data_IF_495337469417
#
_entry.id   IF_495337469417
#
_cell.length_a   1.000
_cell.length_b   1.000
_cell.length_c   1.000
_cell.angle_alpha   90.00
_cell.angle_beta   90.00
_cell.angle_gamma   90.00
#
_symmetry.space_group_name_H-M   'P 1'
#
loop_
_entity.id
_entity.type
_entity.pdbx_description
1 polymer ?
#
# COMPACT_ATOMS: atom_id res chain seq x y z
N UNK A 1 5.07 12.10 -15.74
CA UNK A 1 3.67 11.42 -16.18
C UNK A 1 3.15 10.17 -15.44
N UNK A 2 2.29 10.79 -14.96
CA UNK A 2 1.29 9.27 -14.13
C UNK A 2 1.33 7.82 -14.36
N UNK A 3 2.38 7.04 -13.89
CA UNK A 3 2.16 5.44 -14.06
C UNK A 3 0.88 4.98 -14.03
N UNK A 4 -0.46 4.66 -14.79
CA UNK A 4 -1.63 3.82 -14.62
C UNK A 4 -1.14 2.21 -15.18
N UNK A 5 -1.19 1.53 -13.91
CA UNK A 5 -1.06 0.09 -13.95
C UNK A 5 -2.39 -0.73 -13.88
N UNK A 6 -2.17 -1.67 -14.02
CA UNK A 6 -3.52 -2.51 -13.91
C UNK A 6 -2.96 -3.59 -12.68
N UNK A 7 -3.79 -4.11 -11.65
CA UNK A 7 -3.34 -4.53 -10.27
C UNK A 7 -4.53 -6.01 -10.61
N UNK A 8 -3.94 -7.37 -10.42
CA UNK A 8 -4.81 -8.06 -9.86
C UNK A 8 -4.73 -8.65 -7.83
N UNK A 9 -5.97 -8.62 -7.67
CA UNK A 9 -5.63 -9.03 -5.96
C UNK A 9 -5.22 -10.21 -5.90
N UNK A 10 -4.22 -10.81 -5.45
CA UNK A 10 -3.37 -11.83 -5.55
C UNK A 10 -4.53 -12.56 -4.20
N UNK A 11 -4.16 -11.56 -3.03
CA UNK A 11 -4.76 -12.12 -1.44
C UNK A 11 -5.39 -11.46 -0.92
N UNK A 12 -6.47 -11.94 -0.18
CA UNK A 12 -7.22 -10.57 0.70
C UNK A 12 -7.13 -11.11 2.13
N UNK A 13 -6.09 -10.64 3.10
CA UNK A 13 -5.84 -10.86 4.39
C UNK A 13 -6.77 -10.36 5.50
N UNK A 14 -7.56 -10.65 6.10
CA UNK A 14 -8.39 -10.15 7.42
C UNK A 14 -7.53 -10.03 8.34
N UNK A 15 -6.59 -8.82 8.61
CA UNK A 15 -5.91 -8.38 9.81
C UNK A 15 -6.41 -8.47 11.01
N UNK A 16 -8.34 -7.87 10.87
CA UNK A 16 -8.75 -7.91 12.21
C UNK A 16 -9.94 -7.56 11.82
N UNK A 17 -11.32 -7.27 12.55
CA UNK A 17 -12.73 -6.94 12.09
C UNK A 17 -12.54 -5.76 10.72
N UNK A 18 -12.41 -5.05 10.97
CA UNK A 18 -11.68 -3.78 9.95
C UNK A 18 -11.03 -3.51 9.48
N UNK A 19 -9.93 -3.82 9.07
CA UNK A 19 -8.55 -3.69 8.76
C UNK A 19 -8.25 -5.10 7.58
N UNK A 20 -8.01 -5.11 6.39
CA UNK A 20 -7.21 -6.04 5.64
C UNK A 20 -6.51 -5.71 5.19
N UNK A 21 -5.45 -6.45 4.54
CA UNK A 21 -4.24 -6.50 4.00
C UNK A 21 -4.74 -6.92 2.48
N UNK A 22 -4.09 -6.39 1.13
CA UNK A 22 -4.34 -6.53 -0.20
C UNK A 22 -2.94 -6.84 -0.23
N UNK A 23 -2.82 -7.97 -0.77
CA UNK A 23 -1.78 -8.03 -2.12
C UNK A 23 -1.77 -8.04 -3.21
N UNK A 24 -1.32 -7.30 -4.15
CA UNK A 24 -1.52 -6.84 -5.60
C UNK A 24 -0.47 -7.24 -6.11
N UNK A 25 -0.51 -7.64 -7.74
CA UNK A 25 0.16 -8.06 -8.06
C UNK A 25 0.05 -7.40 -9.78
N UNK A 26 0.76 -6.75 -10.35
CA UNK A 26 0.97 -4.98 -11.29
C UNK A 26 0.95 -6.22 -12.38
N UNK A 27 0.34 -5.77 -13.50
CA UNK A 27 0.90 -6.01 -15.00
C UNK A 27 2.10 -5.66 -15.54
N UNK A 28 2.52 -4.79 -14.95
CA UNK A 28 3.57 -4.07 -15.42
C UNK A 28 4.94 -3.42 -13.75
N UNK A 29 6.11 -3.47 -14.51
CA UNK A 29 7.40 -2.73 -13.27
C UNK A 29 6.51 -1.03 -12.98
N UNK A 30 6.50 -0.89 -12.01
CA UNK A 30 6.17 0.50 -10.84
C UNK A 30 7.45 0.35 -9.87
N UNK A 31 8.25 1.20 -10.33
CA UNK A 31 9.11 1.10 -9.22
C UNK A 31 8.52 2.28 -8.16
N UNK A 32 8.69 1.48 -6.87
CA UNK A 32 9.01 2.44 -5.73
C UNK A 32 9.53 2.59 -4.75
N UNK A 33 9.69 3.81 -3.71
CA UNK A 33 10.58 3.64 -2.65
C UNK A 33 9.90 3.58 -1.48
N UNK A 34 10.69 2.42 -0.44
CA UNK A 34 9.67 2.38 0.68
C UNK A 34 9.23 3.69 1.69
N UNK A 35 7.92 3.39 1.77
CA UNK A 35 7.23 4.39 2.40
C UNK A 35 6.39 5.63 1.37
N UNK A 36 6.39 5.05 0.53
CA UNK A 36 5.40 5.78 -0.89
C UNK A 36 4.21 5.35 -0.65
N UNK A 37 3.48 5.48 -1.24
CA UNK A 37 1.73 5.33 -1.35
C UNK A 37 1.08 5.34 -2.96
N UNK A 38 0.43 4.79 -3.30
CA UNK A 38 -0.55 4.95 -4.45
C UNK A 38 -2.30 5.03 -4.26
N UNK A 39 -2.72 5.47 -5.12
CA UNK A 39 -3.87 5.58 -5.30
C UNK A 39 -4.56 4.43 -5.85
N UNK A 40 -5.92 3.97 -5.45
CA UNK A 40 -6.32 2.72 -6.05
C UNK A 40 -7.67 3.69 -6.87
N UNK A 41 -7.85 3.06 -7.93
CA UNK A 41 -9.60 3.25 -8.61
C UNK A 41 -9.92 1.97 -8.93
N UNK A 42 -11.21 1.61 -7.85
CA UNK A 42 -11.79 0.58 -8.42
C UNK A 42 -12.63 0.72 -10.01
N UNK A 43 -13.09 0.20 -10.44
CA UNK A 43 -13.54 0.17 -11.90
C UNK A 43 -15.70 0.35 -11.39
N UNK A 44 -16.04 1.11 -11.76
CA UNK A 44 -17.30 2.11 -11.77
C UNK A 44 -18.51 1.19 -12.27
N UNK A 45 -18.02 0.35 -13.24
CA UNK A 45 -18.72 -0.52 -14.41
C UNK A 45 -19.37 -1.41 -12.85
N UNK A 46 -18.67 -1.89 -11.94
CA UNK A 46 -19.68 -2.28 -10.85
C UNK A 46 -20.68 -2.36 -9.96
N UNK A 47 -20.04 -0.63 -9.85
CA UNK A 47 -20.20 0.27 -8.69
C UNK A 47 -21.19 2.18 -9.18
N UNK A 48 -21.95 2.38 -9.22
CA UNK A 48 -22.18 3.66 -9.35
C UNK A 48 -21.26 4.90 -9.79
N UNK A 49 -21.79 5.50 -10.76
CA UNK A 49 -20.50 5.94 -11.55
C UNK A 49 -19.39 6.83 -10.95
N UNK A 50 -19.38 7.16 -9.90
CA UNK A 50 -18.50 7.95 -9.02
C UNK A 50 -17.74 7.65 -8.08
N UNK A 51 -16.87 6.86 -8.11
CA UNK A 51 -16.30 6.18 -6.83
C UNK A 51 -14.50 7.18 -6.59
N UNK A 52 -14.29 8.17 -5.54
CA UNK A 52 -12.85 8.85 -6.08
C UNK A 52 -11.92 7.98 -5.96
N UNK A 53 -10.51 8.16 -6.11
CA UNK A 53 -9.77 7.10 -5.68
C UNK A 53 -9.63 7.62 -4.56
N UNK A 54 -8.33 6.56 -3.98
CA UNK A 54 -8.25 6.77 -2.31
C UNK A 54 -6.38 6.43 -2.57
N UNK A 55 -5.95 7.10 -1.43
CA UNK A 55 -4.55 6.89 -1.50
C UNK A 55 -4.55 5.60 -0.73
N UNK A 56 -3.36 4.83 -0.67
CA UNK A 56 -2.88 3.48 0.00
C UNK A 56 -1.42 3.32 0.32
N UNK A 57 -1.06 3.76 1.46
CA UNK A 57 0.43 3.33 1.49
C UNK A 57 1.07 1.99 1.19
N UNK A 58 1.77 1.92 0.60
CA UNK A 58 2.55 0.64 0.35
C UNK A 58 3.36 -0.11 1.41
N UNK A 59 3.23 -1.11 1.98
CA UNK A 59 3.36 -1.89 3.47
C UNK A 59 4.83 -2.95 3.11
N UNK A 60 5.00 -3.15 2.03
CA UNK A 60 6.66 -3.59 1.33
C UNK A 60 7.55 -3.13 1.37
N UNK A 61 8.86 -3.73 1.52
CA UNK A 61 9.44 -2.83 0.21
C UNK A 61 9.48 -3.08 -1.10
N UNK A 62 10.32 -2.43 -1.46
CA UNK A 62 10.16 -2.93 -3.41
C UNK A 62 10.92 -4.17 -3.74
N UNK A 63 10.48 -4.91 -4.73
CA UNK A 63 10.78 -6.03 -4.69
C UNK A 63 10.66 -6.58 -6.14
N UNK A 64 11.41 -7.30 -6.71
CA UNK A 64 11.29 -7.79 -8.32
C UNK A 64 9.86 -8.41 -9.00
N UNK A 65 9.32 -8.40 -8.17
CA UNK A 65 7.99 -9.42 -8.14
C UNK A 65 6.82 -8.58 -8.70
N UNK A 66 6.91 -7.61 -8.80
CA UNK A 66 5.83 -6.65 -9.58
C UNK A 66 4.77 -6.15 -8.10
N UNK A 67 5.01 -7.00 -6.51
CA UNK A 67 4.07 -6.76 -6.16
C UNK A 67 4.17 -5.33 -5.08
N UNK A 68 2.51 -5.23 -4.97
CA UNK A 68 2.51 -4.02 -3.69
C UNK A 68 1.64 -4.83 -2.41
N UNK A 69 1.99 -4.60 -1.43
CA UNK A 69 1.07 -4.77 -0.37
C UNK A 69 0.58 -3.65 0.34
N UNK A 70 -0.95 -2.91 0.38
CA UNK A 70 -1.38 -2.08 1.00
C UNK A 70 -2.22 -2.72 2.43
N UNK A 71 -2.79 -1.87 3.10
CA UNK A 71 -3.57 -2.21 4.49
C UNK A 71 -4.83 -1.35 4.35
N UNK A 72 -5.79 -1.67 4.29
CA UNK A 72 -6.96 -0.70 4.44
C UNK A 72 -7.82 -1.08 5.75
N UNK A 73 -8.25 0.42 5.96
CA UNK A 73 -9.47 -0.17 7.08
C UNK A 73 -11.00 0.14 6.87
N UNK A 74 -11.86 -0.37 7.08
CA UNK A 74 -12.98 -0.42 6.28
C UNK A 74 -13.63 0.54 7.06
N UNK A 75 -14.52 1.63 6.28
CA UNK A 75 -14.77 2.37 7.52
C UNK A 75 -16.80 2.26 7.42
N UNK A 76 -17.82 2.25 7.62
CA UNK A 76 -18.57 2.21 7.52
C UNK A 76 -19.31 3.24 6.33
N UNK A 77 -19.33 4.34 6.93
CA UNK A 77 -19.82 5.66 6.12
C UNK A 77 -18.89 5.95 4.73
N UNK A 78 -17.90 5.17 4.85
CA UNK A 78 -17.56 6.01 3.35
C UNK A 78 -17.76 4.58 2.28
N UNK A 79 -18.28 4.97 1.37
CA UNK A 79 -18.67 4.38 0.23
C UNK A 79 -17.43 3.49 -0.62
N UNK A 80 -16.26 4.01 -0.53
CA UNK A 80 -14.94 3.68 -1.55
C UNK A 80 -14.57 2.46 -0.38
N UNK A 81 -14.25 2.53 0.83
CA UNK A 81 -14.12 1.18 1.57
C UNK A 81 -15.01 0.15 1.69
N UNK A 82 -16.36 0.82 1.78
CA UNK A 82 -17.65 -0.44 1.43
C UNK A 82 -16.99 -0.90 0.02
N UNK A 83 -16.76 -0.29 -1.09
CA UNK A 83 -16.78 -1.28 -2.13
C UNK A 83 -15.21 -2.11 -2.27
N UNK A 84 -14.19 -1.18 -1.46
CA UNK A 84 -13.24 -2.29 -1.23
C UNK A 84 -13.33 -3.45 -0.27
N UNK A 85 -14.43 -3.11 0.27
CA UNK A 85 -15.20 -4.90 1.41
C UNK A 85 -15.21 -5.56 0.60
N UNK A 86 -16.13 -5.34 -0.80
CA UNK A 86 -16.63 -6.50 -1.47
C UNK A 86 -15.94 -6.70 -2.45
N UNK A 87 -14.79 -6.11 -2.36
CA UNK A 87 -13.64 -6.85 -3.21
C UNK A 87 -13.02 -8.41 -3.23
N UNK A 88 -13.00 -9.70 -4.30
CA UNK A 88 -12.72 -10.72 -4.16
C UNK A 88 -11.63 -10.61 -4.74
N UNK A 89 -10.51 -11.84 -4.24
CA UNK A 89 -9.32 -12.40 -4.86
C UNK A 89 -9.56 -12.27 -6.43
N UNK A 90 -8.16 -12.09 -7.55
CA UNK A 90 -8.66 -12.42 -9.02
C UNK A 90 -9.18 -11.16 -9.47
N UNK A 91 -9.69 -10.43 -8.88
CA UNK A 91 -10.11 -9.41 -9.73
C UNK A 91 -9.05 -7.88 -9.38
N UNK A 92 -9.53 -7.30 -10.46
CA UNK A 92 -8.32 -6.01 -11.57
C UNK A 92 -9.12 -4.88 -10.34
N UNK A 93 -8.02 -4.40 -10.08
CA UNK A 93 -7.80 -2.41 -9.79
C UNK A 93 -6.99 -2.06 -10.44
N UNK A 94 -7.22 -0.90 -10.57
CA UNK A 94 -6.19 0.47 -11.38
C UNK A 94 -5.41 1.18 -10.00
N UNK A 95 -4.41 1.11 -10.56
CA UNK A 95 -3.72 1.53 -9.58
C UNK A 95 -2.45 2.83 -9.77
N UNK A 96 -2.75 4.10 -9.76
CA UNK A 96 -1.56 5.41 -9.88
C UNK A 96 -0.75 5.38 -8.79
N UNK A 97 0.39 5.53 -9.43
CA UNK A 97 1.79 6.08 -8.66
C UNK A 97 2.92 5.96 -9.54
N UNK A 98 4.15 5.43 -8.33
CA UNK A 98 4.06 5.69 -7.16
C UNK A 98 4.01 7.41 -6.61
N UNK A 99 3.73 7.71 -5.47
CA UNK A 99 3.48 9.17 -5.07
C UNK A 99 4.04 8.91 -3.55
N UNK A 100 4.46 10.12 -3.11
CA UNK A 100 5.03 10.61 -1.93
C UNK A 100 6.80 10.75 -2.12
N UNK A 101 7.20 12.10 -0.98
CA UNK A 101 8.48 11.92 -0.35
C UNK A 101 8.95 11.34 0.97
N UNK A 102 7.97 10.71 1.44
CA UNK A 102 8.28 10.45 3.07
C UNK A 102 8.75 8.55 2.80
N UNK A 103 10.17 8.79 2.59
CA UNK A 103 10.68 7.36 2.10
C UNK A 103 12.19 7.22 2.41
N UNK A 104 12.48 5.63 2.56
CA UNK A 104 13.90 5.26 2.92
C UNK A 104 14.28 5.19 2.15
N UNK A 105 15.90 5.28 1.62
CA UNK A 105 16.22 4.69 0.61
C UNK A 105 17.82 4.36 0.69
N UNK A 106 18.84 3.99 -0.44
CA UNK A 106 20.27 3.62 -0.64
C UNK A 106 20.60 5.25 -0.06
N UNK A 107 20.29 6.41 -0.67
CA UNK A 107 20.66 8.02 -0.61
C UNK A 107 20.95 8.36 0.62
N UNK A 108 20.02 7.70 1.35
CA UNK A 108 20.20 8.44 3.25
C UNK A 108 21.48 7.99 4.07
N UNK A 109 22.08 6.95 3.70
CA UNK A 109 23.54 6.59 4.47
C UNK A 109 23.53 6.20 5.91
N UNK A 110 22.52 6.02 6.51
CA UNK A 110 22.11 5.55 7.81
C UNK A 110 22.33 4.45 8.26
N UNK A 111 22.99 4.02 9.65
CA UNK A 111 23.00 2.59 9.99
C UNK A 111 21.63 2.52 10.91
N UNK A 112 20.84 3.27 11.38
CA UNK A 112 19.69 3.21 12.75
C UNK A 112 18.33 4.25 11.89
N UNK A 113 17.70 4.25 12.19
CA UNK A 113 16.34 4.39 12.08
C UNK A 113 15.07 3.85 12.97
N UNK A 114 14.74 5.29 13.82
CA UNK A 114 13.24 5.13 14.43
C UNK A 114 12.17 5.31 14.12
N UNK A 115 11.28 4.82 13.92
CA UNK A 115 10.06 5.36 13.50
C UNK A 115 8.75 5.36 13.96
N UNK A 116 8.26 6.62 14.62
CA UNK A 116 7.22 6.66 15.39
C UNK A 116 5.55 6.50 14.70
N UNK A 117 4.43 5.68 15.04
CA UNK A 117 3.29 5.31 14.26
C UNK A 117 2.16 5.73 14.92
N UNK A 118 0.71 5.71 15.01
CA UNK A 118 -0.32 5.55 15.52
C UNK A 118 -1.23 5.10 14.36
N UNK A 119 -2.36 4.34 14.91
CA UNK A 119 -3.01 3.71 13.98
C UNK A 119 -2.71 3.29 12.57
N UNK A 120 -3.17 4.00 11.51
CA UNK A 120 -2.71 3.26 9.91
C UNK A 120 -1.84 4.05 9.35
N UNK A 121 -1.64 5.07 10.50
CA UNK A 121 -0.18 5.56 9.88
C UNK A 121 0.81 4.84 10.22
N UNK A 122 0.63 3.56 10.56
CA UNK A 122 1.91 2.48 11.14
C UNK A 122 1.67 2.42 9.45
N UNK A 123 0.99 1.97 8.59
CA UNK A 123 1.02 1.28 6.94
C UNK A 123 2.90 1.94 6.42
N UNK A 124 2.91 2.92 6.53
CA UNK A 124 4.22 3.69 5.58
C UNK A 124 5.41 3.05 6.05
N UNK A 125 5.11 2.97 7.51
CA UNK A 125 6.34 2.64 8.53
C UNK A 125 6.82 0.65 8.37
N UNK A 126 5.60 0.00 7.76
CA UNK A 126 6.01 -1.22 7.45
C UNK A 126 7.02 -1.45 6.32
N UNK A 127 6.88 -0.95 5.74
CA UNK A 127 7.48 -0.87 4.07
C UNK A 127 9.25 -0.59 4.37
N UNK A 128 8.95 0.69 5.38
CA UNK A 128 10.48 0.99 5.56
C UNK A 128 11.08 0.27 6.42
N UNK A 129 10.40 -0.52 7.62
CA UNK A 129 10.87 -1.25 8.43
C UNK A 129 11.59 -2.25 7.22
N UNK A 130 10.46 -2.91 6.48
CA UNK A 130 11.23 -4.20 5.67
C UNK A 130 12.44 -3.81 4.75
N UNK A 131 12.29 -2.39 4.85
CA UNK A 131 13.62 -2.50 3.46
C UNK A 131 14.77 -2.09 4.63
N UNK A 132 14.68 -1.46 5.80
CA UNK A 132 15.74 -1.52 6.47
C UNK A 132 16.72 -2.30 6.84
N UNK A 133 15.62 -3.25 7.44
CA UNK A 133 16.55 -4.85 7.82
C UNK A 133 16.62 -5.59 6.43
N UNK A 134 16.11 -5.21 5.35
CA UNK A 134 17.03 -6.05 4.01
C UNK A 134 18.19 -5.43 3.80
N UNK A 135 18.34 -4.15 4.51
CA UNK A 135 19.64 -2.97 4.11
C UNK A 135 20.44 -3.32 5.19
N UNK A 136 20.18 -3.96 6.18
CA UNK A 136 21.05 -4.27 7.88
C UNK A 136 20.66 -3.09 8.23
N UNK A 137 19.96 -2.08 8.28
CA UNK A 137 19.56 -0.97 9.09
C UNK A 137 18.83 -1.26 10.24
N UNK A 138 19.44 -1.00 10.97
CA UNK A 138 18.76 -0.84 12.66
C UNK A 138 17.53 -0.11 12.61
N UNK A 139 16.55 -0.76 12.83
CA UNK A 139 15.21 -0.07 12.92
C UNK A 139 14.66 -0.61 14.70
N UNK A 140 13.86 0.68 14.88
CA UNK A 140 12.86 0.84 15.80
C UNK A 140 11.71 1.45 15.59
N UNK A 141 10.52 0.49 15.92
CA UNK A 141 9.21 1.26 15.74
C UNK A 141 8.63 1.40 17.03
N UNK A 142 8.13 2.90 17.31
CA UNK A 142 7.08 2.89 18.64
C UNK A 142 6.21 3.22 17.84
N UNK A 143 5.30 2.13 18.46
CA UNK A 143 3.57 2.32 17.73
C UNK A 143 2.69 2.70 19.26
N UNK A 144 1.45 3.48 18.84
CA UNK A 144 0.63 4.30 19.99
C UNK A 144 -0.94 3.31 19.70
#
# INVERSE_FOLDING_TARGET
MVNMVKAVIREIIKETSDIKRLILELDKNMPFKAGQFVMLKIDSERFDKLIPTRAYSITNAPNDKFEIQIIAKIIPDSKFSQYLDQLEEHEEIEVQGPYGRFTLSDKDKINEVTLLGAGTGVAPLIGIMEYALQKNIKSHLIYC
#
